data_IF_857647498325
#
_entry.id   IF_857647498325
#
_cell.length_a   1.000
_cell.length_b   1.000
_cell.length_c   1.000
_cell.angle_alpha   90.00
_cell.angle_beta   90.00
_cell.angle_gamma   90.00
#
_symmetry.space_group_name_H-M   'P 1'
#
loop_
_entity.id
_entity.type
_entity.pdbx_description
1 polymer ?
#
# COMPACT_ATOMS: atom_id res chain seq x y z
N UNK A 1 -16.58 -19.75 -14.05
CA UNK A 1 -15.38 -19.02 -13.23
C UNK A 1 -16.43 -18.00 -12.48
N UNK A 2 -16.19 -17.87 -11.33
CA UNK A 2 -17.35 -16.33 -10.43
C UNK A 2 -15.41 -15.41 -9.79
N UNK A 3 -16.05 -14.03 -9.54
CA UNK A 3 -15.87 -13.30 -9.40
C UNK A 3 -15.69 -12.88 -7.81
N UNK A 4 -14.44 -12.77 -6.74
CA UNK A 4 -14.68 -12.45 -5.47
C UNK A 4 -13.83 -11.15 -5.44
N UNK A 5 -14.46 -10.10 -5.13
CA UNK A 5 -13.99 -8.71 -4.20
C UNK A 5 -13.89 -8.98 -2.56
N UNK A 6 -12.82 -9.54 -2.66
CA UNK A 6 -12.29 -9.51 -0.85
C UNK A 6 -12.43 -8.39 -0.26
N UNK A 7 -12.84 -8.78 1.36
CA UNK A 7 -13.12 -7.63 1.67
C UNK A 7 -12.88 -7.83 3.37
N UNK A 8 -12.78 -7.10 4.50
CA UNK A 8 -12.66 -7.11 6.10
C UNK A 8 -14.08 -7.37 6.33
N UNK A 9 -14.39 -7.99 7.72
CA UNK A 9 -15.81 -7.84 8.41
C UNK A 9 -16.18 -6.58 8.35
N UNK A 10 -15.29 -5.87 8.84
CA UNK A 10 -16.07 -4.45 8.82
C UNK A 10 -16.20 -3.44 7.79
N UNK A 11 -15.93 -3.97 6.31
CA UNK A 11 -15.88 -3.24 5.21
C UNK A 11 -16.61 -3.74 4.40
N UNK A 12 -16.92 -4.97 4.47
CA UNK A 12 -17.79 -5.88 3.68
C UNK A 12 -18.93 -5.19 3.25
N UNK A 13 -18.97 -4.97 2.13
CA UNK A 13 -20.67 -4.11 1.46
C UNK A 13 -20.69 -3.00 1.42
N UNK A 14 -19.64 -1.89 2.39
CA UNK A 14 -19.89 -0.75 2.92
C UNK A 14 -19.06 0.27 1.74
N UNK A 15 -17.83 0.20 0.91
CA UNK A 15 -16.86 0.51 0.27
C UNK A 15 -17.23 0.92 -1.13
N UNK A 16 -17.78 1.62 -1.38
CA UNK A 16 -18.20 2.40 -2.41
C UNK A 16 -17.50 2.09 -4.11
N UNK A 17 -16.20 1.95 -3.98
CA UNK A 17 -15.38 1.60 -5.01
C UNK A 17 -15.49 -0.27 -5.12
N UNK A 18 -15.76 -0.80 -4.02
CA UNK A 18 -16.09 -2.57 -4.19
C UNK A 18 -17.65 -2.84 -5.13
N UNK A 19 -18.11 -1.71 -4.47
CA UNK A 19 -19.53 -2.02 -5.26
C UNK A 19 -19.83 -1.59 -6.31
N UNK A 20 -19.00 -0.60 -6.79
CA UNK A 20 -18.91 0.09 -8.28
C UNK A 20 -17.97 -0.99 -9.03
N UNK A 21 -17.23 -1.60 -8.91
CA UNK A 21 -16.33 -2.64 -9.37
C UNK A 21 -17.49 -4.12 -9.29
N UNK A 22 -18.58 -4.89 -8.08
CA UNK A 22 -18.91 -5.25 -8.16
C UNK A 22 -19.80 -5.67 -9.68
N UNK A 23 -20.64 -4.28 -9.38
CA UNK A 23 -21.65 -3.84 -10.48
C UNK A 23 -21.47 -3.78 -12.08
N UNK A 24 -20.08 -3.12 -11.79
CA UNK A 24 -19.13 -3.10 -12.98
C UNK A 24 -19.36 -3.94 -13.95
N UNK A 25 -18.84 -5.46 -13.02
CA UNK A 25 -18.54 -6.82 -13.20
C UNK A 25 -20.08 -7.52 -13.84
N UNK A 26 -20.79 -7.31 -13.21
CA UNK A 26 -22.31 -8.14 -13.03
C UNK A 26 -23.27 -7.70 -14.19
N UNK A 27 -22.93 -6.52 -14.98
CA UNK A 27 -23.32 -5.36 -16.30
C UNK A 27 -22.47 -6.00 -17.31
N UNK A 28 -21.30 -6.92 -17.11
CA UNK A 28 -20.73 -7.83 -18.30
C UNK A 28 -20.75 -8.53 -18.30
N UNK A 29 -21.99 -9.49 -17.40
CA UNK A 29 -22.37 -10.76 -17.46
C UNK A 29 -21.70 -11.96 -16.24
N UNK A 30 -20.74 -11.15 -15.31
CA UNK A 30 -20.13 -12.21 -14.65
C UNK A 30 -20.86 -12.42 -13.39
N UNK A 31 -20.80 -12.77 -12.49
CA UNK A 31 -20.86 -13.38 -11.53
C UNK A 31 -20.16 -13.45 -10.48
N UNK A 32 -20.49 -12.16 -9.47
CA UNK A 32 -19.80 -11.42 -8.64
C UNK A 32 -19.99 -10.63 -7.49
N UNK A 33 -19.27 -11.26 -6.15
CA UNK A 33 -20.11 -11.11 -5.13
C UNK A 33 -18.60 -10.32 -4.04
N UNK A 34 -19.26 -9.12 -3.28
CA UNK A 34 -18.38 -8.87 -2.32
C UNK A 34 -18.22 -9.49 -0.70
N UNK A 35 -17.17 -10.58 -0.47
CA UNK A 35 -17.13 -11.50 0.47
C UNK A 35 -16.04 -11.16 1.51
N UNK A 36 -16.30 -11.40 2.86
CA UNK A 36 -14.91 -11.62 3.66
C UNK A 36 -14.36 -12.47 3.37
N UNK A 37 -12.84 -12.18 3.17
CA UNK A 37 -11.58 -12.94 2.77
C UNK A 37 -12.05 -14.76 3.49
N UNK A 38 -11.94 -14.62 4.74
CA UNK A 38 -12.00 -16.33 5.09
C UNK A 38 -13.22 -17.08 4.84
N UNK A 39 -13.84 -16.55 3.97
CA UNK A 39 -15.17 -16.94 3.86
C UNK A 39 -14.92 -17.20 2.35
N UNK A 40 -14.43 -16.40 1.75
CA UNK A 40 -14.06 -17.07 0.04
C UNK A 40 -13.36 -18.16 0.47
N UNK A 41 -12.47 -18.57 1.31
CA UNK A 41 -11.68 -19.63 1.23
C UNK A 41 -12.85 -21.19 1.55
N UNK A 42 -14.04 -20.57 1.89
CA UNK A 42 -14.72 -22.03 2.21
C UNK A 42 -15.61 -22.34 0.97
N UNK A 43 -16.17 -20.96 -0.13
CA UNK A 43 -17.46 -21.09 -0.84
C UNK A 43 -16.60 -21.41 -2.49
N UNK A 44 -15.29 -20.84 -2.76
CA UNK A 44 -14.51 -20.68 -3.61
C UNK A 44 -14.02 -22.02 -4.49
N UNK A 45 -14.26 -21.91 -5.62
CA UNK A 45 -13.55 -23.22 -6.37
C UNK A 45 -12.70 -23.04 -7.15
N UNK A 46 -12.10 -24.07 -7.44
CA UNK A 46 -10.50 -24.24 -8.59
C UNK A 46 -11.27 -22.86 -9.85
N UNK A 47 -10.33 -22.20 -10.80
CA UNK A 47 -10.34 -21.12 -10.99
C UNK A 47 -11.21 -20.04 -10.68
N UNK A 48 -11.78 -19.49 -10.04
CA UNK A 48 -12.62 -18.60 -9.47
C UNK A 48 -11.55 -17.37 -9.59
N UNK A 49 -11.84 -16.11 -9.12
CA UNK A 49 -11.06 -14.91 -9.68
C UNK A 49 -11.40 -13.99 -7.60
N UNK A 50 -10.12 -13.90 -7.32
CA UNK A 50 -10.54 -12.96 -5.65
C UNK A 50 -9.41 -11.83 -6.33
N UNK A 51 -10.05 -10.57 -6.05
CA UNK A 51 -9.88 -9.15 -6.19
C UNK A 51 -9.23 -9.10 -4.75
N UNK A 52 -8.26 -8.55 -3.81
CA UNK A 52 -8.11 -8.13 -2.95
C UNK A 52 -8.37 -6.72 -2.95
N UNK A 53 -9.48 -6.04 -1.84
CA UNK A 53 -9.98 -4.46 -1.90
C UNK A 53 -9.93 -4.26 -0.27
N UNK A 54 -11.07 -4.23 0.22
CA UNK A 54 -11.02 -3.77 0.85
C UNK A 54 -10.58 -4.41 2.35
N UNK A 55 -9.52 -5.44 2.64
CA UNK A 55 -9.13 -6.22 3.63
C UNK A 55 -8.75 -5.75 4.66
N UNK A 56 -8.73 -4.22 4.96
CA UNK A 56 -8.02 -3.59 5.35
C UNK A 56 -8.42 -3.30 7.18
N UNK A 57 -7.05 -3.75 8.05
CA UNK A 57 -6.83 -4.26 9.54
C UNK A 57 -6.18 -6.15 9.29
N UNK A 58 -5.56 -6.25 7.77
CA UNK A 58 -4.77 -6.94 8.07
C UNK A 58 -3.36 -7.38 8.65
N UNK A 59 -2.91 -5.84 8.51
CA UNK A 59 -1.59 -5.45 9.39
C UNK A 59 -1.77 -6.39 10.78
N UNK A 60 -2.58 -5.83 11.24
CA UNK A 60 -2.91 -6.38 12.75
C UNK A 60 -2.80 -7.74 13.23
N UNK A 61 -3.24 -8.77 12.12
CA UNK A 61 -3.38 -9.77 12.33
C UNK A 61 -2.79 -10.79 10.81
N UNK A 62 -1.17 -9.89 10.31
CA UNK A 62 -0.57 -10.41 8.80
C UNK A 62 -0.43 -11.91 8.58
N UNK A 63 -0.22 -12.56 10.19
CA UNK A 63 0.38 -14.05 9.41
C UNK A 63 -0.72 -14.89 9.52
N UNK A 64 -2.37 -14.49 9.84
CA UNK A 64 -3.69 -15.13 9.61
C UNK A 64 -3.89 -14.88 7.76
N UNK A 65 -3.54 -13.07 7.60
CA UNK A 65 -4.12 -12.97 6.09
C UNK A 65 -3.22 -14.01 5.26
N UNK A 66 -1.76 -13.52 5.59
CA UNK A 66 -0.81 -14.92 4.56
C UNK A 66 -1.31 -16.57 4.23
N UNK A 67 -1.92 -16.77 5.94
CA UNK A 67 -1.81 -18.01 5.82
C UNK A 67 -3.45 -18.38 4.89
N UNK A 68 -4.10 -17.53 5.38
CA UNK A 68 -5.70 -17.18 4.13
C UNK A 68 -5.56 -16.92 2.26
N UNK A 69 -4.66 -16.39 2.27
CA UNK A 69 -3.64 -16.29 0.46
C UNK A 69 -2.98 -17.30 0.59
N UNK A 70 -1.81 -18.37 0.90
CA UNK A 70 -1.83 -19.49 1.30
C UNK A 70 -2.58 -20.78 0.75
N UNK A 71 -4.14 -20.62 1.23
CA UNK A 71 -5.12 -21.44 1.59
C UNK A 71 -5.54 -21.05 0.03
N UNK A 72 -5.82 -19.68 -1.03
CA UNK A 72 -6.55 -19.59 -1.98
C UNK A 72 -5.79 -20.36 -3.00
N UNK A 73 -3.82 -20.40 -3.29
CA UNK A 73 -3.39 -21.04 -3.72
C UNK A 73 -3.39 -22.17 -3.71
N UNK A 74 -3.12 -23.18 -2.55
CA UNK A 74 -3.72 -24.33 -2.46
C UNK A 74 -5.08 -24.69 -3.43
N UNK A 75 -5.98 -23.79 -3.40
CA UNK A 75 -7.17 -24.30 -4.23
C UNK A 75 -7.15 -23.39 -5.42
N UNK A 76 -6.43 -23.33 -6.04
CA UNK A 76 -5.99 -22.41 -7.48
C UNK A 76 -6.74 -21.60 -7.68
N UNK A 77 -7.09 -20.89 -7.22
CA UNK A 77 -7.18 -19.47 -7.20
C UNK A 77 -6.91 -18.59 -7.56
N UNK A 78 -7.61 -17.78 -8.73
CA UNK A 78 -6.80 -16.81 -9.34
C UNK A 78 -7.20 -15.47 -8.32
N UNK A 79 -5.60 -15.19 -7.95
CA UNK A 79 -5.54 -13.93 -7.00
C UNK A 79 -5.47 -12.68 -7.84
N UNK A 80 -5.18 -11.63 -8.00
CA UNK A 80 -5.44 -10.13 -8.39
C UNK A 80 -5.26 -9.11 -7.17
N UNK A 81 -3.79 -8.84 -7.10
CA UNK A 81 -2.51 -9.34 -7.83
C UNK A 81 -1.99 -10.37 -7.67
N UNK A 82 -1.23 -11.12 -8.28
CA UNK A 82 -0.58 -12.47 -8.22
C UNK A 82 0.11 -12.99 -6.71
N UNK A 83 0.01 -13.83 -6.04
CA UNK A 83 0.47 -14.35 -5.00
C UNK A 83 1.83 -14.04 -4.68
N UNK A 84 2.84 -13.74 -5.47
CA UNK A 84 4.65 -13.12 -5.53
C UNK A 84 4.30 -12.20 -4.95
N UNK A 85 3.56 -11.26 -5.54
CA UNK A 85 3.32 -9.55 -5.12
C UNK A 85 2.60 -9.74 -3.60
N UNK A 86 1.66 -10.41 -3.47
CA UNK A 86 1.17 -9.88 -2.27
C UNK A 86 2.62 -10.41 -1.02
N UNK A 87 3.36 -11.44 -0.75
CA UNK A 87 4.17 -11.91 -0.10
C UNK A 87 5.32 -10.89 -0.42
N UNK A 88 5.61 -10.14 -1.31
CA UNK A 88 6.92 -9.12 -1.78
C UNK A 88 6.80 -7.55 -1.07
N UNK A 89 5.30 -7.76 -1.20
CA UNK A 89 5.21 -6.12 -0.67
C UNK A 89 4.45 -5.69 0.78
N UNK A 90 4.31 -6.98 1.16
CA UNK A 90 3.59 -7.07 3.03
C UNK A 90 4.43 -6.43 3.33
N UNK A 91 6.20 -6.02 3.53
CA UNK A 91 6.69 -6.00 4.61
C UNK A 91 7.24 -4.79 3.96
N UNK A 92 7.52 -3.89 4.35
CA UNK A 92 7.89 -2.05 4.03
C UNK A 92 9.47 -1.48 3.86
N UNK A 93 10.28 -2.98 4.87
CA UNK A 93 11.63 -2.66 5.04
C UNK A 93 11.87 -3.64 3.42
N UNK A 94 11.50 -4.80 3.41
CA UNK A 94 12.08 -5.78 2.42
C UNK A 94 11.86 -5.21 1.01
N UNK A 95 10.52 -4.49 0.46
CA UNK A 95 10.63 -4.30 -0.73
C UNK A 95 11.13 -2.95 -0.75
N UNK A 96 11.10 -2.04 0.06
CA UNK A 96 11.49 -0.70 -0.13
C UNK A 96 13.63 -1.18 -0.86
N UNK A 97 14.09 -1.87 0.31
CA UNK A 97 15.28 -2.40 0.43
C UNK A 97 15.75 -2.55 -0.94
N UNK A 98 15.14 -3.64 -1.36
CA UNK A 98 15.29 -3.77 -3.06
C UNK A 98 15.28 -2.50 -4.11
N UNK A 99 14.31 -1.97 -3.71
CA UNK A 99 14.10 -0.82 -4.77
C UNK A 99 15.47 0.16 -4.02
N UNK A 100 16.16 0.23 -3.27
CA UNK A 100 16.92 1.36 -2.98
C UNK A 100 18.03 2.06 -4.30
N UNK A 101 18.11 1.49 -5.19
CA UNK A 101 18.95 2.03 -6.74
C UNK A 101 17.93 3.19 -7.47
N UNK A 102 16.66 2.88 -6.51
CA UNK A 102 15.91 4.13 -7.23
C UNK A 102 15.69 5.37 -6.31
N UNK A 103 14.97 6.62 -6.85
CA UNK A 103 14.91 7.46 -6.50
C UNK A 103 13.71 7.08 -5.07
N UNK A 104 13.83 6.41 -4.27
CA UNK A 104 12.60 5.66 -3.05
C UNK A 104 13.65 6.67 -1.50
N UNK A 105 12.33 6.73 -0.74
CA UNK A 105 12.93 7.45 0.62
C UNK A 105 14.10 6.27 1.15
N UNK A 106 15.13 6.61 1.33
CA UNK A 106 16.12 6.52 2.26
C UNK A 106 15.47 5.82 3.53
N UNK A 107 15.56 4.34 3.61
CA UNK A 107 15.01 3.34 4.55
C UNK A 107 15.54 2.78 5.33
N UNK A 108 15.84 2.65 6.52
CA UNK A 108 16.52 1.93 7.78
C UNK A 108 15.64 1.34 8.44
N UNK A 109 16.28 -0.13 9.11
CA UNK A 109 15.28 -1.03 9.67
C UNK A 109 15.73 -0.93 11.12
N UNK A 110 14.62 -0.61 11.66
CA UNK A 110 14.23 -0.26 13.89
C UNK A 110 13.64 -1.56 13.94
N UNK A 111 14.65 -2.24 14.46
CA UNK A 111 14.15 -3.50 15.34
C UNK A 111 14.87 -3.10 16.48
N UNK A 112 13.67 -3.52 17.62
CA UNK A 112 13.82 -2.99 18.99
C UNK A 112 13.41 -4.44 20.01
N UNK A 113 14.33 -5.45 19.33
CA UNK A 113 13.34 -7.37 19.86
C UNK A 113 13.83 -7.45 20.79
N UNK A 114 15.30 -7.12 21.00
CA UNK A 114 16.46 -7.44 22.03
C UNK A 114 16.39 -6.30 22.92
N UNK A 115 16.06 -4.91 23.17
CA UNK A 115 15.86 -3.50 24.01
C UNK A 115 15.44 -3.95 25.35
N UNK A 116 15.71 -4.06 26.47
CA UNK A 116 15.60 -3.51 27.57
C UNK A 116 15.00 -2.45 28.26
N UNK A 117 15.69 -1.23 27.83
CA UNK A 117 15.43 0.46 28.47
C UNK A 117 15.43 1.32 27.28
N UNK A 118 14.30 1.96 27.76
CA UNK A 118 14.12 3.48 26.53
C UNK A 118 15.49 3.80 26.27
N UNK A 119 16.57 3.91 27.24
CA UNK A 119 17.53 4.82 26.64
C UNK A 119 18.28 3.49 24.95
N UNK A 120 18.37 2.90 25.41
CA UNK A 120 18.73 1.49 24.49
C UNK A 120 17.60 2.17 23.11
N UNK A 121 16.20 2.54 23.14
CA UNK A 121 15.69 2.75 21.77
C UNK A 121 16.20 3.68 21.78
N UNK A 122 16.08 5.14 22.10
CA UNK A 122 16.67 6.35 21.98
C UNK A 122 18.77 6.54 21.41
N UNK A 123 18.96 5.41 22.05
CA UNK A 123 20.63 5.66 21.24
C UNK A 123 20.26 4.68 19.71
N UNK A 124 19.56 3.62 19.47
CA UNK A 124 19.25 3.25 18.07
C UNK A 124 18.92 4.29 17.24
N UNK A 125 17.80 5.10 17.74
CA UNK A 125 17.26 6.03 16.82
C UNK A 125 18.60 7.20 16.56
N UNK A 126 19.46 7.33 17.28
CA UNK A 126 19.83 8.63 17.42
C UNK A 126 21.22 8.18 16.66
N UNK A 127 21.17 6.83 16.85
CA UNK A 127 22.51 6.62 15.12
C UNK A 127 21.87 5.82 14.15
N UNK A 128 20.24 6.13 13.91
CA UNK A 128 19.75 5.78 12.57
C UNK A 128 19.82 7.44 12.71
N UNK A 129 19.48 8.08 12.91
CA UNK A 129 19.73 9.74 12.88
C UNK A 129 21.06 10.16 11.90
N UNK A 130 21.98 9.94 12.61
CA UNK A 130 23.29 9.72 11.62
C UNK A 130 23.68 9.09 10.53
N UNK A 131 23.00 7.59 10.71
CA UNK A 131 23.40 7.04 9.50
C UNK A 131 22.54 7.74 8.13
N UNK A 132 20.82 8.39 8.22
CA UNK A 132 20.24 9.14 7.46
C UNK A 132 20.42 11.10 7.44
N UNK A 133 21.53 10.99 7.77
CA UNK A 133 21.99 11.87 7.61
C UNK A 133 20.88 13.44 8.12
N UNK A 134 19.89 12.88 9.46
CA UNK A 134 18.68 13.68 9.60
C UNK A 134 18.33 13.97 10.71
N UNK A 135 17.62 15.39 11.31
CA UNK A 135 17.19 15.52 12.60
C UNK A 135 15.93 15.29 12.87
N UNK A 136 15.02 14.62 11.85
CA UNK A 136 13.51 14.13 12.25
C UNK A 136 13.38 13.07 11.41
N UNK A 137 12.92 11.91 11.92
CA UNK A 137 12.80 10.54 10.88
C UNK A 137 10.95 10.46 11.15
N UNK A 138 10.18 9.91 10.02
CA UNK A 138 9.10 9.14 10.32
C UNK A 138 9.61 7.86 10.24
N UNK A 139 8.81 7.51 11.61
CA UNK A 139 8.60 6.25 12.32
C UNK A 139 7.95 5.12 12.03
N UNK A 140 7.73 4.03 11.09
CA UNK A 140 6.09 3.13 10.89
C UNK A 140 6.57 1.64 10.99
N UNK A 141 5.66 1.05 11.32
CA UNK A 141 5.91 -0.46 11.14
C UNK A 141 6.17 -0.99 9.84
N UNK A 142 6.76 -1.86 9.85
CA UNK A 142 7.32 -2.71 8.53
C UNK A 142 6.09 -3.17 7.98
N UNK A 143 4.83 -3.48 8.43
CA UNK A 143 4.03 -4.16 8.57
C UNK A 143 2.78 -3.35 8.61
N UNK A 144 1.96 -2.32 8.08
CA UNK A 144 0.94 -1.44 8.50
C UNK A 144 0.55 -0.89 7.35
N UNK A 145 -0.62 -0.42 7.30
CA UNK A 145 -1.81 0.23 6.90
C UNK A 145 -2.19 1.80 7.18
N UNK A 146 -2.72 2.65 6.95
CA UNK A 146 -3.21 3.89 6.81
C UNK A 146 -2.89 4.45 8.43
N UNK A 147 -1.24 4.81 8.66
CA UNK A 147 -0.69 5.46 8.77
C UNK A 147 -0.93 4.63 10.62
N UNK A 148 -0.89 3.69 10.69
CA UNK A 148 -1.24 2.79 12.10
C UNK A 148 0.38 3.02 12.97
N UNK A 149 0.59 3.28 14.12
CA UNK A 149 2.20 3.47 14.37
C UNK A 149 2.74 4.13 14.01
N UNK A 150 2.19 4.91 13.03
CA UNK A 150 3.35 5.73 12.48
C UNK A 150 3.55 7.32 12.98
N UNK A 151 4.86 7.55 13.56
CA UNK A 151 5.72 8.76 14.43
C UNK A 151 5.82 9.65 13.80
N UNK A 152 6.54 10.64 14.04
CA UNK A 152 7.30 11.75 13.70
C UNK A 152 8.20 12.21 14.82
N UNK A 153 9.38 11.86 14.49
CA UNK A 153 10.62 11.29 15.53
C UNK A 153 11.68 12.84 15.46
N UNK A 154 11.31 13.72 16.43
CA UNK A 154 12.45 14.87 16.30
C UNK A 154 13.40 14.49 17.20
N UNK A 155 14.84 14.71 16.96
CA UNK A 155 15.97 14.61 18.13
C UNK A 155 16.33 15.98 18.72
N UNK A 156 15.60 17.36 18.82
CA UNK A 156 15.82 17.69 18.99
C UNK A 156 14.74 18.65 20.19
N UNK A 157 13.43 17.57 20.40
CA UNK A 157 12.43 17.69 20.81
C UNK A 157 12.50 16.32 21.73
N UNK A 158 11.40 16.79 22.77
CA UNK A 158 10.89 15.88 24.02
C UNK A 158 10.20 14.74 23.46
N UNK A 159 10.67 13.09 23.28
CA UNK A 159 10.26 12.17 22.36
C UNK A 159 9.89 11.01 23.41
N UNK A 160 9.67 11.14 24.52
CA UNK A 160 9.25 10.60 26.07
C UNK A 160 8.27 9.47 25.14
N UNK A 161 7.15 10.02 25.21
CA UNK A 161 5.79 9.24 24.61
C UNK A 161 5.84 8.57 23.84
N UNK A 162 6.67 9.10 22.34
CA UNK A 162 7.18 8.45 21.18
C UNK A 162 8.16 7.19 21.52
N UNK A 163 9.05 7.11 22.40
CA UNK A 163 9.66 5.99 23.24
C UNK A 163 8.73 4.93 24.01
N UNK A 164 7.86 5.38 24.62
CA UNK A 164 7.30 4.99 25.67
C UNK A 164 6.38 3.65 24.43
N UNK A 165 5.66 4.23 24.00
CA UNK A 165 4.76 3.48 22.18
C UNK A 165 5.62 2.59 21.44
N UNK A 166 6.99 3.04 21.48
CA UNK A 166 8.08 2.03 21.01
C UNK A 166 8.13 0.67 21.46
N UNK A 167 8.46 0.86 22.83
CA UNK A 167 8.75 0.10 23.73
C UNK A 167 7.41 -0.66 24.00
N UNK A 168 6.44 -0.63 23.26
CA UNK A 168 5.16 -1.04 24.25
C UNK A 168 5.24 -1.98 23.29
N UNK A 169 5.35 -1.58 21.70
CA UNK A 169 5.36 -2.38 20.25
C UNK A 169 6.66 -2.71 19.86
N UNK A 170 7.58 -3.10 20.69
CA UNK A 170 9.02 -4.08 20.01
C UNK A 170 9.28 -4.81 20.34
N UNK A 171 8.20 -5.50 20.21
CA UNK A 171 7.71 -7.19 19.23
C UNK A 171 7.71 -7.13 17.63
N UNK A 172 7.26 -5.56 16.73
CA UNK A 172 7.40 -5.23 15.60
C UNK A 172 8.95 -4.90 14.99
N UNK A 173 8.87 -4.70 14.19
CA UNK A 173 9.89 -4.09 13.33
C UNK A 173 9.14 -3.33 12.59
N UNK A 174 10.45 -1.95 12.60
CA UNK A 174 9.71 -0.60 12.59
C UNK A 174 10.90 -0.45 10.90
N UNK A 175 10.25 0.36 10.21
CA UNK A 175 11.26 1.59 9.27
C UNK A 175 11.33 2.89 10.05
N UNK A 176 12.62 3.62 9.55
CA UNK A 176 12.54 4.66 9.97
C UNK A 176 13.04 5.92 8.42
N UNK A 177 13.01 6.33 8.74
CA UNK A 177 12.78 6.91 6.76
C UNK A 177 13.25 8.84 7.43
N UNK A 178 13.44 9.44 6.75
CA UNK A 178 14.04 10.86 7.04
C UNK A 178 12.93 11.96 6.65
N UNK A 179 11.94 12.37 7.67
CA UNK A 179 10.84 12.94 7.41
C UNK A 179 11.45 14.35 6.08
N UNK A 180 10.43 14.62 5.01
CA UNK A 180 10.19 15.12 3.70
C UNK A 180 9.73 16.35 4.29
N UNK A 181 9.94 17.95 4.71
CA UNK A 181 9.25 18.64 4.57
C UNK A 181 8.24 19.07 3.62
N UNK A 182 8.70 18.55 2.28
CA UNK A 182 7.67 18.94 1.11
C UNK A 182 6.71 17.90 1.25
N UNK A 183 6.18 17.25 2.37
CA UNK A 183 4.75 16.39 1.83
C UNK A 183 3.53 17.39 2.58
N UNK A 184 4.12 18.76 3.41
CA UNK A 184 2.55 19.81 3.15
C UNK A 184 1.90 20.16 2.04
N UNK A 185 3.32 20.13 0.87
CA UNK A 185 2.73 20.45 -0.53
C UNK A 185 1.96 19.38 -1.70
N UNK A 186 2.04 18.19 -0.19
CA UNK A 186 0.78 17.22 -1.01
C UNK A 186 1.76 15.68 -1.53
N UNK A 187 1.13 14.32 -1.33
CA UNK A 187 1.74 13.29 -1.56
C UNK A 187 0.92 12.96 -2.79
N UNK A 188 1.38 12.10 -4.34
CA UNK A 188 0.39 12.44 -5.24
C UNK A 188 0.67 10.50 -5.19
N UNK A 189 -0.25 9.87 -4.93
CA UNK A 189 -0.85 8.34 -5.52
C UNK A 189 -1.08 8.42 -6.91
N UNK A 190 -0.56 7.57 -7.50
CA UNK A 190 -0.27 7.44 -8.77
C UNK A 190 -0.83 6.10 -9.33
N UNK A 191 -2.51 5.69 -9.73
CA UNK A 191 -3.30 4.63 -10.07
C UNK A 191 -2.46 3.86 -11.25
N UNK A 192 -1.97 2.84 -11.37
CA UNK A 192 -1.52 1.98 -12.27
C UNK A 192 -2.01 0.55 -12.50
N UNK A 193 -2.97 0.86 -14.20
CA UNK A 193 -3.06 -0.61 -13.84
C UNK A 193 -2.90 -1.65 -15.36
N UNK A 194 -2.20 -2.43 -15.16
CA UNK A 194 -1.51 -3.64 -15.80
C UNK A 194 -0.15 -2.85 -16.48
N UNK A 195 0.50 -2.50 -15.59
CA UNK A 195 1.53 -1.75 -16.01
C UNK A 195 1.58 -0.44 -17.31
N UNK A 196 -0.07 0.13 -16.90
CA UNK A 196 -0.17 1.65 -17.76
C UNK A 196 -0.66 2.45 -16.47
N UNK A 197 -0.16 3.82 -16.08
CA UNK A 197 -0.73 4.76 -15.47
C UNK A 197 -1.80 5.28 -15.70
N UNK A 198 -3.02 5.55 -15.18
CA UNK A 198 -3.95 5.91 -15.63
C UNK A 198 -4.34 7.26 -15.11
N UNK A 199 -4.35 7.95 -13.54
CA UNK A 199 -4.33 9.18 -13.22
C UNK A 199 -3.30 9.23 -11.52
N UNK A 200 -3.23 10.63 -11.63
CA UNK A 200 -2.93 11.13 -9.81
C UNK A 200 -3.87 11.08 -9.21
N UNK A 201 -3.88 10.96 -7.61
CA UNK A 201 -4.46 11.26 -6.70
C UNK A 201 -3.77 12.26 -5.93
N UNK A 202 -3.59 13.58 -5.53
CA UNK A 202 -2.89 14.61 -4.71
C UNK A 202 -4.02 14.57 -3.24
N UNK A 203 -2.96 13.86 -2.32
CA UNK A 203 -3.88 13.91 -0.94
C UNK A 203 -2.69 14.82 -0.07
N UNK A 204 -3.13 15.43 0.56
CA UNK A 204 -2.28 16.81 1.36
C UNK A 204 -2.31 15.78 3.12
N UNK A 205 -1.06 16.27 3.95
CA UNK A 205 -1.14 16.05 5.56
C UNK A 205 -2.36 16.16 6.07
N UNK A 206 -2.61 15.33 6.97
CA UNK A 206 -3.38 15.50 8.46
C UNK A 206 -4.86 14.71 7.60
N UNK A 207 -4.94 14.12 6.56
CA UNK A 207 -5.90 12.57 6.16
C UNK A 207 -5.71 11.47 6.17
N UNK A 208 -5.00 11.26 7.16
CA UNK A 208 -5.00 10.02 7.96
C UNK A 208 -6.19 9.03 8.76
N UNK A 209 -7.25 10.02 8.71
CA UNK A 209 -8.10 9.32 9.35
C UNK A 209 -9.63 8.46 7.90
N UNK A 210 -10.59 8.00 8.64
CA UNK A 210 -11.40 7.25 8.07
C UNK A 210 -12.33 8.41 7.17
N UNK A 211 -12.58 9.78 7.68
CA UNK A 211 -12.95 10.05 6.97
C UNK A 211 -12.54 11.57 5.82
N UNK A 212 -11.90 11.05 4.87
CA UNK A 212 -11.54 11.77 4.24
C UNK A 212 -11.79 13.21 3.35
N UNK A 213 -11.59 14.36 4.25
CA UNK A 213 -12.27 15.38 3.73
C UNK A 213 -12.19 16.07 2.10
N UNK A 214 -12.85 15.96 1.38
CA UNK A 214 -12.54 15.89 -0.26
C UNK A 214 -11.83 16.81 -0.17
N UNK A 215 -11.83 17.88 0.53
CA UNK A 215 -11.55 18.98 -0.12
C UNK A 215 -10.16 18.88 0.02
N UNK A 216 -9.49 18.11 0.50
CA UNK A 216 -7.97 17.67 0.50
C UNK A 216 -7.64 17.13 -0.38
N UNK A 217 -8.45 15.86 -1.19
CA UNK A 217 -8.16 15.33 -2.13
C UNK A 217 -8.51 15.84 -3.94
N UNK A 218 -7.28 15.59 -4.27
CA UNK A 218 -7.68 16.32 -6.27
C UNK A 218 -6.70 15.27 -6.88
N UNK A 219 -8.24 14.52 -8.22
CA UNK A 219 -7.86 14.50 -9.26
C UNK A 219 -7.01 15.22 -9.58
N UNK A 220 -5.66 14.63 -10.61
CA UNK A 220 -5.14 15.31 -11.12
C UNK A 220 -4.47 14.68 -12.62
N UNK A 221 -4.30 15.87 -13.65
CA UNK A 221 -3.55 14.61 -14.72
C UNK A 221 -1.83 14.34 -14.75
N UNK A 222 -1.31 13.17 -15.18
CA UNK A 222 -0.45 12.52 -14.11
C UNK A 222 1.37 13.68 -14.89
N UNK A 223 2.09 14.47 -13.91
CA UNK A 223 2.82 14.80 -14.17
C UNK A 223 4.17 14.04 -15.41
N UNK A 224 4.67 14.48 -16.58
CA UNK A 224 5.64 14.04 -17.59
C UNK A 224 6.94 13.16 -16.39
N UNK A 225 7.37 14.11 -15.56
CA UNK A 225 8.41 13.68 -15.13
C UNK A 225 8.41 12.54 -13.98
N UNK A 226 6.91 12.13 -13.66
CA UNK A 226 6.65 10.62 -12.69
C UNK A 226 6.94 9.35 -13.91
N UNK A 227 6.59 9.57 -15.00
CA UNK A 227 6.63 8.72 -16.40
C UNK A 227 7.90 7.67 -16.07
N UNK A 228 9.07 8.31 -16.10
CA UNK A 228 10.58 7.63 -15.36
C UNK A 228 10.77 6.57 -14.61
N UNK A 229 9.99 7.53 -13.73
CA UNK A 229 9.94 6.87 -11.96
C UNK A 229 9.27 5.51 -11.95
N UNK A 230 7.42 5.81 -12.54
CA UNK A 230 7.17 4.53 -12.85
C UNK A 230 8.00 3.54 -14.38
N UNK A 231 8.82 3.69 -15.36
CA UNK A 231 9.32 3.08 -16.04
C UNK A 231 10.60 2.08 -15.61
N UNK A 232 10.94 2.74 -14.65
CA UNK A 232 11.97 2.19 -13.61
C UNK A 232 11.29 1.25 -13.02
N UNK A 233 10.79 1.63 -12.29
CA UNK A 233 10.14 0.90 -11.51
C UNK A 233 9.40 -0.61 -12.06
N UNK A 234 8.76 -0.56 -13.22
CA UNK A 234 8.30 -1.19 -14.40
C UNK A 234 9.13 -2.18 -14.70
N UNK A 235 10.21 -1.65 -15.15
CA UNK A 235 11.87 -2.56 -15.64
C UNK A 235 11.93 -3.78 -14.27
N UNK A 236 11.96 -2.88 -13.51
CA UNK A 236 12.43 -3.38 -12.13
C UNK A 236 11.24 -5.01 -11.66
N UNK A 237 10.17 -4.54 -11.56
CA UNK A 237 9.38 -5.57 -11.21
C UNK A 237 8.80 -6.73 -12.46
N UNK A 238 9.14 -6.54 -13.69
CA UNK A 238 8.91 -7.51 -14.69
C UNK A 238 10.16 -7.89 -14.51
N UNK A 239 11.51 -7.57 -14.44
CA UNK A 239 13.06 -8.56 -14.35
C UNK A 239 12.74 -8.98 -12.97
N UNK A 240 11.95 -9.11 -12.02
CA UNK A 240 12.08 -9.77 -10.82
C UNK A 240 10.47 -10.50 -10.66
N UNK A 241 9.38 -10.37 -11.72
CA UNK A 241 8.45 -11.40 -11.14
C UNK A 241 8.08 -11.87 -12.81
N UNK A 242 8.83 -11.45 -14.25
CA UNK A 242 8.20 -11.76 -15.41
C UNK A 242 7.03 -11.36 -15.73
N UNK A 243 5.89 -10.73 -14.92
CA UNK A 243 4.78 -9.92 -15.27
C UNK A 243 4.74 -8.81 -14.40
N UNK A 244 4.09 -7.70 -14.43
CA UNK A 244 3.69 -6.61 -13.74
C UNK A 244 2.54 -6.57 -13.19
N UNK A 245 2.41 -6.43 -11.57
CA UNK A 245 0.94 -6.24 -11.22
C UNK A 245 -0.01 -5.87 -11.96
N UNK A 246 -1.26 -6.54 -11.47
CA UNK A 246 -2.16 -5.99 -12.32
C UNK A 246 -3.10 -4.70 -11.73
N UNK A 247 -3.08 -4.48 -10.52
CA UNK A 247 -3.63 -3.19 -9.36
C UNK A 247 -2.04 -2.83 -8.94
N UNK A 248 -2.10 -1.53 -9.10
CA UNK A 248 -1.00 -0.96 -8.56
C UNK A 248 -1.25 0.72 -8.15
N UNK A 249 -0.54 0.69 -6.78
CA UNK A 249 -0.73 2.18 -6.58
C UNK A 249 0.84 2.39 -6.35
N UNK A 250 1.92 3.80 -6.74
CA UNK A 250 2.59 4.18 -5.91
C UNK A 250 2.28 5.64 -5.66
N UNK A 251 3.20 5.74 -4.32
CA UNK A 251 2.42 7.14 -3.59
C UNK A 251 4.10 7.65 -4.18
N UNK A 252 4.50 9.36 -4.31
CA UNK A 252 5.04 9.78 -4.62
C UNK A 252 5.13 11.05 -3.82
N UNK A 253 6.40 11.57 -3.58
CA UNK A 253 6.72 13.23 -2.78
C UNK A 253 7.40 13.75 -4.25
N UNK A 254 6.77 14.90 -4.25
CA UNK A 254 7.33 15.80 -5.16
C UNK A 254 8.37 16.63 -4.24
N UNK A 255 9.69 16.64 -4.88
CA UNK A 255 10.58 17.17 -4.03
C UNK A 255 10.71 18.45 -4.98
N UNK A 256 12.18 19.43 -4.95
CA UNK A 256 12.97 20.28 -6.00
C UNK A 256 13.27 20.00 -7.04
N UNK A 257 13.64 18.78 -7.26
CA UNK A 257 14.16 17.76 -8.38
C UNK A 257 13.55 16.71 -8.43
N UNK A 258 12.48 16.32 -9.11
CA UNK A 258 11.98 15.29 -9.53
C UNK A 258 10.76 14.45 -8.37
N UNK A 259 10.70 13.42 -8.07
CA UNK A 259 9.76 12.45 -7.19
C UNK A 259 10.76 11.87 -6.42
N UNK A 260 10.06 11.54 -5.74
CA UNK A 260 10.39 10.12 -4.36
C UNK A 260 9.64 9.63 -4.33
N UNK A 261 9.65 7.68 -4.31
CA UNK A 261 8.99 6.82 -3.93
C UNK A 261 9.03 6.87 -2.43
N UNK A 262 7.75 6.72 -1.99
CA UNK A 262 7.43 6.95 -0.52
C UNK A 262 7.09 5.32 0.00
N UNK A 263 6.02 4.98 -1.15
CA UNK A 263 5.41 3.79 -0.68
C UNK A 263 4.91 3.10 -2.25
N UNK A 264 4.74 1.36 -2.24
CA UNK A 264 4.39 0.66 -3.40
C UNK A 264 3.17 -0.16 -2.88
N UNK A 265 1.63 0.16 -3.33
CA UNK A 265 1.00 -0.97 -2.74
C UNK A 265 0.59 -1.87 -4.18
N UNK A 266 0.30 -2.92 -3.45
CA UNK A 266 0.14 -4.21 -4.47
C UNK A 266 -0.99 -5.22 -3.97
N UNK A 267 -1.52 -4.67 -2.61
CA UNK A 267 -1.87 -5.70 -1.89
C UNK A 267 -3.72 -5.26 -2.11
N UNK A 268 -4.27 -4.48 -1.28
CA UNK A 268 -5.84 -4.21 -1.67
C UNK A 268 -5.13 -2.20 -1.67
N UNK A 269 -4.69 -1.43 -2.42
CA UNK A 269 -4.56 -0.18 -2.49
C UNK A 269 -6.35 -0.02 -3.11
N UNK A 270 -5.89 1.53 -2.20
CA UNK A 270 -7.26 2.76 -2.83
C UNK A 270 -7.32 2.99 -3.88
N UNK A 271 -8.09 3.05 -4.87
CA UNK A 271 -8.13 3.93 -6.21
C UNK A 271 -8.67 4.84 -6.34
N UNK A 272 -9.60 5.46 -5.18
CA UNK A 272 -9.98 6.99 -5.21
C UNK A 272 -11.22 6.48 -5.91
N UNK A 273 -12.07 5.94 -6.39
CA UNK A 273 -13.16 6.09 -7.36
C UNK A 273 -14.12 7.45 -6.89
N UNK A 274 -14.17 7.70 -5.89
CA UNK A 274 -14.86 8.30 -5.55
C UNK A 274 -14.54 9.68 -5.16
N UNK A 275 -13.40 9.80 -5.97
CA UNK A 275 -12.61 11.19 -6.94
C UNK A 275 -12.16 11.34 -7.81
N UNK A 276 -12.95 10.46 -8.82
CA UNK A 276 -12.06 10.78 -10.40
C UNK A 276 -13.59 10.86 -11.27
N UNK A 277 -13.51 11.27 -12.56
CA UNK A 277 -14.59 10.66 -13.45
C UNK A 277 -15.11 9.51 -13.80
N UNK A 278 -16.34 9.55 -13.95
CA UNK A 278 -16.69 7.80 -14.21
C UNK A 278 -16.17 7.14 -15.28
N UNK A 279 -16.08 8.29 -16.36
CA UNK A 279 -15.25 7.60 -17.68
C UNK A 279 -13.81 7.01 -17.20
N UNK A 280 -12.74 7.28 -16.19
CA UNK A 280 -11.77 6.64 -15.15
C UNK A 280 -11.71 5.70 -14.38
N UNK A 281 -12.92 5.74 -13.70
CA UNK A 281 -14.04 4.60 -13.10
C UNK A 281 -13.82 3.12 -14.11
N UNK A 282 -14.52 3.50 -15.21
CA UNK A 282 -14.81 2.47 -15.86
C UNK A 282 -13.89 1.75 -16.87
N UNK A 283 -12.66 2.79 -17.26
CA UNK A 283 -11.65 2.24 -17.65
C UNK A 283 -10.42 1.88 -17.24
N UNK A 284 -10.22 1.98 -15.70
CA UNK A 284 -9.65 1.09 -14.73
C UNK A 284 -10.46 -0.12 -14.35
N UNK A 285 -11.73 -0.18 -13.95
CA UNK A 285 -12.61 -1.65 -14.00
C UNK A 285 -11.87 -2.75 -15.22
N UNK A 286 -12.34 -1.76 -16.52
CA UNK A 286 -12.66 -2.19 -17.54
C UNK A 286 -11.16 -3.08 -17.82
N UNK A 287 -10.14 -2.63 -17.28
CA UNK A 287 -8.41 -2.34 -17.70
C UNK A 287 -8.15 -4.34 -16.85
N UNK A 288 -8.85 -3.49 -15.34
CA UNK A 288 -8.36 -4.72 -14.06
C UNK A 288 -9.41 -5.97 -14.92
N UNK A 289 -10.43 -5.87 -15.44
CA UNK A 289 -11.61 -6.85 -15.95
C UNK A 289 -10.16 -7.86 -16.93
N UNK A 290 -9.55 -7.40 -17.97
CA UNK A 290 -9.28 -8.02 -19.17
C UNK A 290 -7.97 -9.04 -18.71
N UNK A 291 -7.72 -8.33 -17.28
CA UNK A 291 -6.11 -9.31 -16.83
C UNK A 291 -6.83 -10.44 -16.52
N UNK A 292 -7.98 -11.03 -16.65
CA UNK A 292 -8.16 -12.25 -15.50
C UNK A 292 -9.47 -12.97 -16.89
N UNK A 293 -9.93 -12.58 -17.98
CA UNK A 293 -10.79 -13.26 -19.00
C UNK A 293 -10.00 -13.68 -20.45
N UNK A 294 -8.33 -13.32 -20.57
CA UNK A 294 -7.41 -13.55 -21.49
C UNK A 294 -7.35 -14.80 -20.77
#
# INVERSE_FOLDING_TARGET
MKIYIASSEKHVGKIQEDVYMRDAYRNKGFSCEIVILKNIIKISKPFDVVILKSIWGYHLHYREFLKQVLMLRKKNIKLINDYDFIFWNIDKYKYLYELKHMNVTPTTLLSLKNTKKASEIKNIILQINKTLNTNTLVIKPCISESGYLTFKYDKTKDNKAIIALLQQNKQLDFIAQPYRPDIVTGELSVVIINGIPLYGIKRFPGIFSEKLDPTYIRFISLPGAIKKEIDILKIFLLKKFGVFPNICRVDFLKLNVGYEILEVELIDPDLFFRYIPDVMREKATSMIYKSFVI
#
